data_IF_569184668124
#
_entry.id   IF_569184668124
#
_cell.length_a   1.000
_cell.length_b   1.000
_cell.length_c   1.000
_cell.angle_alpha   90.00
_cell.angle_beta   90.00
_cell.angle_gamma   90.00
#
_symmetry.space_group_name_H-M   'P 1'
#
loop_
_entity.id
_entity.type
_entity.pdbx_description
1 polymer ?
#
# COMPACT_ATOMS: atom_id res chain seq x y z
N UNK A 1 56.43 -11.48 49.05
CA UNK A 1 54.97 -10.17 48.73
C UNK A 1 55.15 -11.00 47.44
N UNK A 2 53.89 -11.07 47.38
CA UNK A 2 52.86 -11.64 46.82
C UNK A 2 52.42 -11.47 45.28
N UNK A 3 53.14 -12.37 44.38
CA UNK A 3 52.44 -12.68 43.43
C UNK A 3 50.87 -11.64 42.59
N UNK A 4 50.32 -10.56 42.41
CA UNK A 4 49.14 -10.11 42.09
C UNK A 4 48.71 -11.47 40.69
N UNK A 5 47.50 -11.82 41.39
CA UNK A 5 46.96 -12.54 40.04
C UNK A 5 46.51 -11.98 39.48
N UNK A 6 47.46 -12.07 37.64
CA UNK A 6 47.10 -11.48 36.56
C UNK A 6 45.54 -12.24 36.33
N UNK A 7 44.76 -10.80 36.11
CA UNK A 7 43.03 -10.71 34.98
C UNK A 7 42.69 -12.14 35.56
N UNK A 8 41.48 -12.05 36.46
CA UNK A 8 40.48 -12.90 35.76
C UNK A 8 39.60 -12.30 34.68
N UNK A 9 40.17 -13.39 34.09
CA UNK A 9 39.61 -13.13 32.15
C UNK A 9 38.13 -13.53 32.66
N UNK A 10 37.28 -12.39 32.68
CA UNK A 10 35.76 -12.13 32.66
C UNK A 10 35.48 -13.05 31.36
N UNK A 11 35.29 -14.29 31.50
CA UNK A 11 34.60 -15.76 30.96
C UNK A 11 33.34 -15.19 31.35
N UNK A 12 33.06 -14.41 30.78
CA UNK A 12 31.07 -14.21 30.72
C UNK A 12 30.78 -15.56 29.53
N UNK A 13 30.09 -16.75 29.89
CA UNK A 13 29.55 -17.45 29.31
C UNK A 13 28.68 -16.37 28.11
N UNK A 14 29.25 -16.66 26.62
CA UNK A 14 28.41 -15.65 25.43
C UNK A 14 27.67 -16.70 25.11
N UNK A 15 26.93 -17.98 25.98
CA UNK A 15 26.03 -18.91 25.95
C UNK A 15 24.36 -18.61 26.55
N UNK A 16 24.83 -17.62 27.15
CA UNK A 16 23.41 -17.24 27.96
C UNK A 16 22.60 -16.12 26.96
N UNK A 17 23.11 -15.97 25.69
CA UNK A 17 22.45 -15.10 24.47
C UNK A 17 20.97 -16.28 23.80
N UNK A 18 20.24 -15.43 24.22
CA UNK A 18 18.79 -16.86 22.87
C UNK A 18 19.70 -16.74 21.66
N UNK A 19 19.97 -17.59 20.60
CA UNK A 19 20.44 -17.58 19.49
C UNK A 19 19.06 -17.16 18.23
N UNK A 20 19.78 -15.78 17.68
CA UNK A 20 18.41 -15.08 16.90
C UNK A 20 18.06 -16.11 15.68
N UNK A 21 16.83 -16.26 15.09
CA UNK A 21 16.80 -16.89 13.82
C UNK A 21 17.06 -16.71 12.87
N UNK A 22 18.04 -15.40 12.78
CA UNK A 22 18.88 -15.21 11.48
C UNK A 22 20.25 -15.64 11.64
N UNK A 23 20.78 -15.77 12.98
CA UNK A 23 22.14 -16.71 13.22
C UNK A 23 21.84 -18.46 13.09
N UNK A 24 20.59 -18.99 13.10
CA UNK A 24 20.37 -19.86 12.59
C UNK A 24 19.99 -20.33 11.18
N UNK A 25 19.37 -19.53 10.84
CA UNK A 25 19.23 -19.27 8.68
C UNK A 25 20.59 -19.54 8.46
N UNK A 26 21.39 -18.00 9.22
CA UNK A 26 22.94 -18.75 8.38
C UNK A 26 23.38 -19.45 8.51
N UNK A 27 24.03 -19.96 10.25
CA UNK A 27 24.36 -21.23 10.76
C UNK A 27 23.80 -22.69 9.26
N UNK A 28 22.58 -22.69 9.19
CA UNK A 28 22.31 -23.87 8.16
C UNK A 28 22.50 -23.75 6.77
N UNK A 29 22.30 -22.13 6.05
CA UNK A 29 22.88 -21.81 4.78
C UNK A 29 24.41 -22.21 4.68
N UNK A 30 25.03 -21.68 5.73
CA UNK A 30 26.61 -22.82 5.97
C UNK A 30 26.93 -23.90 5.39
N UNK A 31 25.72 -24.39 5.57
CA UNK A 31 25.96 -26.41 5.78
C UNK A 31 25.62 -26.24 4.09
N UNK A 32 25.06 -25.73 2.99
CA UNK A 32 24.93 -25.98 1.95
C UNK A 32 25.78 -25.81 0.77
N UNK A 33 25.94 -26.14 -0.36
CA UNK A 33 27.35 -25.42 -1.69
C UNK A 33 26.89 -24.42 -1.78
N UNK A 34 28.04 -23.34 -2.87
CA UNK A 34 28.13 -22.40 -2.94
C UNK A 34 26.94 -21.84 -3.97
N UNK A 35 26.85 -22.81 -4.86
CA UNK A 35 25.52 -22.62 -5.93
C UNK A 35 23.98 -22.59 -5.48
N UNK A 36 23.84 -23.35 -4.35
CA UNK A 36 22.84 -23.49 -3.68
C UNK A 36 22.60 -21.90 -3.11
N UNK A 37 23.49 -21.31 -2.41
CA UNK A 37 23.52 -20.59 -1.76
C UNK A 37 22.64 -19.55 -2.42
N UNK A 38 23.54 -19.36 -3.71
CA UNK A 38 23.54 -17.99 -4.89
C UNK A 38 22.47 -18.16 -5.31
N UNK A 39 22.02 -19.42 -6.07
CA UNK A 39 20.62 -19.35 -6.55
C UNK A 39 19.40 -18.72 -5.76
N UNK A 40 19.57 -19.08 -4.41
CA UNK A 40 18.72 -18.55 -3.61
C UNK A 40 18.45 -17.35 -3.46
N UNK A 41 19.99 -16.62 -2.90
CA UNK A 41 20.31 -15.49 -3.08
C UNK A 41 19.72 -14.49 -4.05
N UNK A 42 20.25 -15.03 -5.69
CA UNK A 42 19.43 -14.24 -6.56
C UNK A 42 17.88 -14.44 -6.84
N UNK A 43 17.35 -15.31 -6.21
CA UNK A 43 15.79 -15.44 -6.31
C UNK A 43 14.93 -14.48 -5.27
N UNK A 44 16.12 -14.01 -4.34
CA UNK A 44 14.96 -13.46 -3.09
C UNK A 44 15.37 -11.98 -4.12
N UNK A 45 16.46 -11.72 -4.28
CA UNK A 45 16.42 -10.34 -5.11
C UNK A 45 15.97 -10.55 -5.80
N UNK A 46 15.48 -11.13 -7.41
CA UNK A 46 14.76 -11.41 -7.90
C UNK A 46 13.40 -10.80 -7.81
N UNK A 47 12.74 -11.66 -6.36
CA UNK A 47 11.74 -11.65 -5.93
C UNK A 47 11.18 -10.41 -5.36
N UNK A 48 12.30 -9.43 -4.92
CA UNK A 48 12.27 -8.03 -4.27
C UNK A 48 12.27 -7.17 -5.23
N UNK A 49 13.28 -7.47 -6.15
CA UNK A 49 12.76 -6.34 -7.05
C UNK A 49 11.63 -6.47 -7.83
N UNK A 50 11.30 -7.98 -8.39
CA UNK A 50 10.13 -8.27 -9.02
C UNK A 50 8.36 -7.32 -8.11
N UNK A 51 8.72 -7.20 -6.53
CA UNK A 51 7.74 -7.05 -5.80
C UNK A 51 7.29 -5.60 -6.18
N UNK A 52 8.87 -4.60 -5.91
CA UNK A 52 8.75 -3.07 -5.80
C UNK A 52 8.59 -2.66 -7.49
N UNK A 53 8.96 -3.79 -8.49
CA UNK A 53 8.45 -3.16 -9.69
C UNK A 53 7.20 -3.11 -10.24
N UNK A 54 6.32 -4.41 -9.52
CA UNK A 54 4.86 -4.90 -9.23
C UNK A 54 4.08 -3.44 -8.48
N UNK A 55 4.70 -2.98 -7.55
CA UNK A 55 4.16 -1.69 -6.89
C UNK A 55 4.18 -0.78 -7.81
N UNK A 56 5.72 -0.17 -8.36
CA UNK A 56 5.41 0.83 -9.20
C UNK A 56 4.66 0.84 -9.89
N UNK A 57 4.81 -0.60 -11.22
CA UNK A 57 3.29 -0.57 -11.76
C UNK A 57 2.11 0.01 -11.91
N UNK A 58 1.83 -0.87 -10.79
CA UNK A 58 0.23 -0.48 -10.12
C UNK A 58 -0.35 0.81 -9.70
N UNK A 59 1.00 1.69 -9.40
CA UNK A 59 1.02 3.11 -8.95
C UNK A 59 0.15 3.85 -10.25
N UNK A 60 1.27 3.67 -10.90
CA UNK A 60 1.21 4.13 -12.55
C UNK A 60 -0.29 3.96 -13.64
N UNK A 61 -0.32 2.20 -13.19
CA UNK A 61 -1.40 2.18 -14.00
C UNK A 61 -3.12 2.82 -13.05
N UNK A 62 -2.82 3.04 -11.55
CA UNK A 62 -4.11 3.63 -10.69
C UNK A 62 -4.10 4.99 -11.32
N UNK A 63 -2.95 5.54 -11.20
CA UNK A 63 -3.02 7.14 -11.61
C UNK A 63 -3.16 7.28 -13.05
N UNK A 64 -3.01 6.16 -13.88
CA UNK A 64 -3.86 6.64 -15.76
C UNK A 64 -4.88 6.18 -15.47
N UNK A 65 -5.92 5.32 -15.10
CA UNK A 65 -6.78 4.64 -14.96
C UNK A 65 -7.67 5.74 -14.48
N UNK A 66 -7.39 6.30 -13.28
CA UNK A 66 -7.83 7.27 -12.31
C UNK A 66 -8.06 8.76 -13.06
N UNK A 67 -6.97 8.94 -14.10
CA UNK A 67 -6.83 10.85 -14.90
C UNK A 67 -7.40 9.97 -15.74
N UNK A 68 -7.77 9.47 -16.51
CA UNK A 68 -8.45 8.65 -17.65
C UNK A 68 -10.27 8.80 -17.65
N UNK A 69 -10.09 7.91 -16.85
CA UNK A 69 -11.84 7.95 -15.93
C UNK A 69 -12.15 8.93 -15.73
N UNK A 70 -11.36 10.09 -15.22
CA UNK A 70 -12.13 11.64 -14.76
C UNK A 70 -12.07 12.39 -15.62
N UNK A 71 -11.36 12.14 -16.79
CA UNK A 71 -11.44 12.74 -18.25
C UNK A 71 -12.77 12.57 -18.94
N UNK A 72 -12.97 11.08 -19.30
CA UNK A 72 -14.04 10.85 -19.61
C UNK A 72 -15.20 10.95 -19.04
N UNK A 73 -14.97 10.95 -17.94
CA UNK A 73 -16.60 11.03 -16.74
C UNK A 73 -16.74 12.47 -16.74
N UNK A 74 -16.34 13.50 -16.85
CA UNK A 74 -16.11 14.93 -16.41
C UNK A 74 -17.66 15.60 -17.92
N UNK A 75 -17.16 15.25 -19.26
CA UNK A 75 -18.49 15.52 -20.27
C UNK A 75 -19.96 15.23 -19.58
N UNK A 76 -19.71 13.63 -19.53
CA UNK A 76 -20.99 13.07 -19.11
C UNK A 76 -21.94 13.69 -17.56
N UNK A 77 -21.21 13.50 -16.74
CA UNK A 77 -21.43 14.38 -15.16
C UNK A 77 -21.85 15.58 -15.52
N UNK A 78 -21.80 16.55 -16.74
CA UNK A 78 -22.14 17.82 -17.24
C UNK A 78 -22.93 17.91 -17.73
N UNK A 79 -23.21 16.69 -18.63
CA UNK A 79 -24.80 16.73 -19.03
C UNK A 79 -26.05 16.49 -18.14
N UNK A 80 -25.60 15.69 -17.58
CA UNK A 80 -26.76 14.97 -16.42
C UNK A 80 -27.24 16.33 -15.66
N UNK A 81 -25.85 17.03 -15.04
CA UNK A 81 -26.13 17.93 -14.24
C UNK A 81 -27.28 18.81 -14.74
N UNK A 82 -26.98 19.01 -16.40
CA UNK A 82 -27.31 19.98 -16.76
C UNK A 82 -28.81 19.40 -17.03
N UNK A 83 -29.02 18.90 -17.70
CA UNK A 83 -30.73 17.67 -17.54
C UNK A 83 -31.03 18.32 -16.51
N UNK A 84 -30.62 17.47 -15.11
CA UNK A 84 -31.31 17.89 -13.86
C UNK A 84 -31.69 19.33 -13.21
N UNK A 85 -30.96 20.01 -13.70
CA UNK A 85 -31.22 21.66 -13.81
C UNK A 85 -32.40 21.93 -14.08
N UNK A 86 -32.31 21.80 -15.53
CA UNK A 86 -33.96 22.38 -16.45
C UNK A 86 -34.71 21.63 -15.91
N UNK A 87 -34.56 20.40 -15.77
CA UNK A 87 -36.13 19.28 -14.27
C UNK A 87 -36.33 20.36 -13.22
N UNK A 88 -35.39 20.72 -12.47
CA UNK A 88 -35.58 21.54 -11.29
C UNK A 88 -35.83 22.77 -11.25
N UNK A 89 -35.67 23.69 -12.48
CA UNK A 89 -36.43 24.85 -12.76
C UNK A 89 -37.09 24.86 -13.07
N UNK A 90 -37.80 23.76 -13.94
CA UNK A 90 -39.22 23.44 -14.40
C UNK A 90 -40.04 23.28 -13.45
N UNK A 91 -39.94 22.58 -11.93
CA UNK A 91 -40.48 22.03 -11.01
C UNK A 91 -40.85 23.26 -10.52
N UNK A 92 -39.56 23.98 -9.97
CA UNK A 92 -39.69 25.92 -9.54
C UNK A 92 -41.05 26.42 -9.85
N UNK A 93 -40.97 26.77 -11.31
CA UNK A 93 -41.52 27.10 -11.83
C UNK A 93 -43.22 26.50 -11.91
N UNK A 94 -43.33 25.55 -11.98
CA UNK A 94 -44.73 25.31 -11.29
C UNK A 94 -44.72 25.36 -9.91
N UNK A 95 -43.87 25.19 -9.25
CA UNK A 95 -44.56 25.77 -7.96
C UNK A 95 -44.41 26.66 -7.67
N UNK A 96 -43.97 28.02 -8.26
CA UNK A 96 -44.38 29.33 -8.15
C UNK A 96 -45.54 29.53 -8.99
N UNK A 97 -45.68 29.16 -9.84
CA UNK A 97 -46.72 29.69 -11.05
C UNK A 97 -48.15 28.89 -10.23
N UNK A 98 -48.58 27.99 -9.38
CA UNK A 98 -49.25 27.05 -9.16
C UNK A 98 -49.45 27.72 -7.50
N UNK A 99 -48.20 28.18 -6.70
CA UNK A 99 -48.13 28.59 -5.63
C UNK A 99 -48.76 27.51 -4.33
N UNK A 100 -47.89 27.92 -2.85
CA UNK A 100 -48.69 26.82 -2.70
C UNK A 100 -49.97 26.32 -2.17
N UNK A 101 -50.68 26.93 -2.42
CA UNK A 101 -52.48 27.08 -2.25
C UNK A 101 -52.93 26.59 -3.46
N UNK A 102 -52.60 25.63 -4.88
CA UNK A 102 -53.62 25.61 -5.74
C UNK A 102 -53.31 24.22 -5.10
N UNK A 103 -52.64 23.62 -4.83
CA UNK A 103 -52.43 21.83 -3.83
C UNK A 103 -53.78 21.53 -3.06
N UNK A 104 -53.78 22.96 -2.55
CA UNK A 104 -54.85 22.85 -1.10
C UNK A 104 -56.09 23.15 -1.49
N UNK A 105 -56.87 23.51 -2.74
CA UNK A 105 -57.83 23.71 -3.03
C UNK A 105 -58.68 22.08 -3.16
N UNK A 106 -59.46 21.56 -2.26
CA UNK A 106 -60.23 20.69 -2.29
C UNK A 106 -61.39 20.85 -1.40
#
# INVERSE_FOLDING_TARGET
MSGLPALEDDYLPEDDAAETALERLLGLSEMFPEPVRNTVGTTVRVTGKAAKKAYELSRSITWIVFASSTLMFAPVLFEMERHQMEEMQKQQQRQMLLGPNAAYSR
#
